data_IF_476159384580
#
_entry.id   IF_476159384580
#
_cell.length_a   1.000
_cell.length_b   1.000
_cell.length_c   1.000
_cell.angle_alpha   90.00
_cell.angle_beta   90.00
_cell.angle_gamma   90.00
#
_symmetry.space_group_name_H-M   'P 1'
#
loop_
_entity.id
_entity.type
_entity.pdbx_description
1 polymer ?
#
# COMPACT_ATOMS: atom_id res chain seq x y z
N UNK A 1 -32.11 -16.81 10.45
CA UNK A 1 -31.49 -16.59 11.69
C UNK A 1 -31.62 -17.57 12.51
N UNK A 2 -30.21 -17.80 13.77
CA UNK A 2 -30.53 -18.59 14.60
C UNK A 2 -29.62 -17.26 15.76
N UNK A 3 -29.74 -18.37 17.19
CA UNK A 3 -29.19 -17.51 18.50
C UNK A 3 -28.00 -17.74 18.32
N UNK A 4 -27.46 -16.83 18.87
CA UNK A 4 -26.26 -16.70 19.13
C UNK A 4 -25.54 -15.57 20.50
N UNK A 5 -25.40 -16.45 21.47
CA UNK A 5 -25.33 -15.71 22.94
C UNK A 5 -26.63 -14.98 23.53
N UNK A 6 -26.51 -13.81 23.90
CA UNK A 6 -27.84 -13.45 23.77
C UNK A 6 -28.61 -12.51 22.74
N UNK A 7 -28.05 -13.13 21.88
CA UNK A 7 -28.83 -11.97 20.32
C UNK A 7 -29.09 -13.65 19.31
N UNK A 8 -30.37 -12.71 18.41
CA UNK A 8 -29.98 -13.23 17.17
C UNK A 8 -28.95 -12.96 16.16
N UNK A 9 -28.33 -13.78 14.96
CA UNK A 9 -27.83 -14.20 13.90
C UNK A 9 -28.62 -14.15 13.26
N UNK A 10 -28.35 -13.17 12.06
CA UNK A 10 -29.30 -13.11 10.75
C UNK A 10 -28.11 -13.41 9.66
N UNK A 11 -28.28 -14.55 9.23
CA UNK A 11 -27.61 -14.80 7.63
C UNK A 11 -28.22 -14.82 6.56
N UNK A 12 -27.54 -14.22 5.34
CA UNK A 12 -28.58 -13.85 4.24
C UNK A 12 -28.23 -14.80 3.21
N UNK A 13 -28.60 -15.67 2.93
CA UNK A 13 -28.83 -16.68 1.79
C UNK A 13 -28.53 -15.57 0.30
N UNK A 14 -27.63 -16.19 -0.46
CA UNK A 14 -27.47 -16.41 -1.84
C UNK A 14 -27.84 -16.59 -2.44
N UNK A 15 -28.39 -16.16 -3.64
CA UNK A 15 -29.57 -16.68 -4.75
C UNK A 15 -28.43 -17.50 -5.63
N UNK A 16 -28.81 -18.43 -6.45
CA UNK A 16 -28.24 -18.89 -7.66
C UNK A 16 -27.15 -18.06 -8.45
N UNK A 17 -28.06 -16.98 -8.78
CA UNK A 17 -26.82 -16.77 -9.64
C UNK A 17 -26.04 -15.65 -9.04
N UNK A 18 -26.15 -15.28 -8.04
CA UNK A 18 -24.94 -15.36 -7.37
C UNK A 18 -23.15 -16.28 -7.04
N UNK A 19 -24.06 -17.06 -7.49
CA UNK A 19 -23.18 -18.29 -6.46
C UNK A 19 -22.35 -18.47 -8.21
N UNK A 20 -20.99 -18.48 -8.21
CA UNK A 20 -20.54 -19.26 -9.09
C UNK A 20 -20.03 -20.51 -9.33
N UNK A 21 -20.33 -21.04 -10.29
CA UNK A 21 -19.25 -22.46 -9.98
C UNK A 21 -17.64 -22.75 -9.43
N UNK A 22 -17.40 -23.83 -8.90
CA UNK A 22 -15.55 -23.51 -9.09
C UNK A 22 -15.16 -23.85 -9.82
N UNK A 23 -16.40 -24.55 -11.00
CA UNK A 23 -15.82 -25.44 -12.36
C UNK A 23 -15.53 -24.13 -13.60
N UNK A 24 -15.87 -23.00 -13.17
CA UNK A 24 -15.59 -21.92 -13.72
C UNK A 24 -14.44 -21.02 -13.61
N UNK A 25 -13.73 -21.65 -12.34
CA UNK A 25 -12.89 -21.03 -11.77
C UNK A 25 -11.76 -21.38 -12.29
N UNK A 26 -10.52 -20.80 -13.68
CA UNK A 26 -9.80 -21.67 -13.66
C UNK A 26 -8.49 -21.38 -12.72
N UNK A 27 -8.28 -22.91 -12.36
CA UNK A 27 -6.94 -23.10 -10.87
C UNK A 27 -6.37 -23.58 -11.51
N UNK A 28 -4.77 -22.55 -12.31
CA UNK A 28 -3.57 -23.39 -12.38
C UNK A 28 -3.24 -24.47 -11.15
N UNK A 29 -2.68 -25.54 -11.78
CA UNK A 29 -2.16 -26.70 -10.54
C UNK A 29 -0.56 -26.21 -10.98
N UNK A 30 -0.12 -25.38 -9.65
CA UNK A 30 1.20 -25.26 -9.21
C UNK A 30 2.18 -25.97 -8.13
N UNK A 31 3.06 -26.21 -8.61
CA UNK A 31 4.15 -27.30 -7.48
C UNK A 31 4.67 -26.01 -6.53
N UNK A 32 4.10 -26.12 -5.53
CA UNK A 32 5.13 -24.97 -4.64
C UNK A 32 6.30 -25.44 -3.92
N UNK A 33 7.63 -24.75 -4.05
CA UNK A 33 8.65 -25.05 -3.26
C UNK A 33 8.47 -25.33 -2.39
N UNK A 34 9.49 -25.59 -1.21
CA UNK A 34 8.94 -26.10 0.41
C UNK A 34 10.14 -24.34 0.86
N UNK A 35 10.95 -24.19 0.26
CA UNK A 35 11.69 -22.99 0.34
C UNK A 35 10.86 -21.88 0.07
N UNK A 36 9.81 -21.55 -0.72
CA UNK A 36 8.97 -20.22 -1.03
C UNK A 36 7.86 -20.47 -0.24
N UNK A 37 7.08 -21.50 0.67
CA UNK A 37 6.27 -21.91 1.53
C UNK A 37 7.03 -21.59 2.97
N UNK A 38 7.90 -21.94 3.55
CA UNK A 38 8.85 -21.45 4.65
C UNK A 38 8.94 -20.30 4.92
N UNK A 39 9.70 -19.15 3.68
CA UNK A 39 9.36 -17.83 3.65
C UNK A 39 8.25 -17.18 3.38
N UNK A 40 6.88 -17.77 3.15
CA UNK A 40 5.70 -17.18 3.33
C UNK A 40 5.18 -17.37 4.44
N UNK A 41 5.65 -18.16 5.46
CA UNK A 41 5.35 -18.89 6.77
C UNK A 41 6.15 -17.27 7.78
N UNK A 42 7.03 -17.07 7.24
CA UNK A 42 7.51 -16.51 8.13
C UNK A 42 7.30 -14.94 7.80
N UNK A 43 6.90 -14.36 6.78
CA UNK A 43 6.36 -13.30 6.04
C UNK A 43 4.80 -12.98 7.07
N UNK A 44 4.15 -13.99 6.96
CA UNK A 44 2.75 -14.12 7.51
C UNK A 44 3.04 -13.98 9.33
N UNK A 45 3.65 -14.99 10.26
CA UNK A 45 4.61 -14.48 11.20
C UNK A 45 5.23 -12.90 11.40
N UNK A 46 5.42 -12.06 10.79
CA UNK A 46 6.39 -11.08 10.69
C UNK A 46 5.21 -9.91 10.78
N UNK A 47 4.19 -10.35 9.87
CA UNK A 47 3.04 -8.98 9.46
C UNK A 47 1.62 -9.68 10.70
N UNK A 48 1.31 -10.62 10.49
CA UNK A 48 0.60 -11.42 11.80
C UNK A 48 0.35 -9.92 13.26
N UNK A 49 -1.03 -10.14 13.51
CA UNK A 49 -1.32 -9.36 14.66
C UNK A 49 -2.07 -10.29 15.69
N UNK A 50 -2.02 -10.64 16.62
CA UNK A 50 -2.55 -11.33 17.66
C UNK A 50 -4.09 -11.40 17.70
N UNK A 51 -4.67 -10.27 17.59
CA UNK A 51 -6.11 -9.36 17.68
C UNK A 51 -6.41 -8.69 16.48
N UNK A 52 -7.44 -8.64 15.84
CA UNK A 52 -7.86 -7.84 15.18
C UNK A 52 -8.96 -6.87 15.79
N UNK A 53 -8.27 -6.14 15.34
CA UNK A 53 -9.04 -4.80 15.93
C UNK A 53 -9.85 -3.73 14.96
N UNK A 54 -10.89 -4.02 14.47
CA UNK A 54 -11.38 -3.55 13.42
C UNK A 54 -12.18 -1.89 13.33
N UNK A 55 -11.37 -1.40 14.68
CA UNK A 55 -11.69 0.01 15.19
C UNK A 55 -9.84 0.75 14.28
N UNK A 56 -9.05 0.00 14.15
CA UNK A 56 -8.06 0.77 13.60
C UNK A 56 -8.13 0.77 11.99
N UNK A 57 -9.03 0.67 11.10
CA UNK A 57 -9.25 0.90 9.71
C UNK A 57 -10.41 1.49 9.68
N UNK A 58 -10.02 2.44 9.03
CA UNK A 58 -10.66 3.52 8.39
C UNK A 58 -11.21 3.59 6.86
N UNK A 59 -12.32 4.01 6.29
CA UNK A 59 -12.73 3.85 5.69
C UNK A 59 -12.55 5.14 4.76
N UNK A 60 -11.69 4.92 3.76
CA UNK A 60 -11.08 6.22 2.78
C UNK A 60 -11.67 6.47 1.75
N UNK A 61 -12.70 5.59 1.16
CA UNK A 61 -13.98 5.53 0.57
C UNK A 61 -14.86 6.99 1.18
N UNK A 62 -15.61 6.05 2.19
CA UNK A 62 -16.39 7.44 2.98
C UNK A 62 -15.80 8.51 3.23
N UNK A 63 -14.26 8.29 3.83
CA UNK A 63 -13.75 10.03 4.10
C UNK A 63 -13.55 10.82 3.19
N UNK A 64 -13.05 10.22 1.44
CA UNK A 64 -13.11 11.16 0.63
C UNK A 64 -14.47 11.73 -0.06
N UNK A 65 -15.37 10.92 0.20
CA UNK A 65 -16.78 11.41 -0.27
C UNK A 65 -17.48 12.36 0.41
N UNK A 66 -17.23 12.19 2.41
CA UNK A 66 -17.05 13.21 2.89
C UNK A 66 -16.65 15.01 2.95
N UNK A 67 -15.14 14.52 2.62
CA UNK A 67 -14.21 15.70 1.91
C UNK A 67 -14.90 16.96 0.95
N UNK A 68 -15.29 15.46 -0.19
CA UNK A 68 -16.35 16.76 -1.15
C UNK A 68 -17.61 16.90 -1.08
N UNK A 69 -18.28 16.29 0.30
CA UNK A 69 -19.54 17.57 0.56
C UNK A 69 -18.89 18.22 0.86
N UNK A 70 -18.43 18.06 1.91
CA UNK A 70 -17.93 19.52 3.13
C UNK A 70 -17.56 20.09 1.52
N UNK A 71 -16.57 20.35 0.58
CA UNK A 71 -15.82 21.43 -0.19
C UNK A 71 -17.11 21.61 -0.86
N UNK A 72 -18.37 21.11 -1.34
CA UNK A 72 -19.24 21.68 -2.07
C UNK A 72 -19.97 22.19 -1.04
N UNK A 73 -20.32 22.28 0.16
CA UNK A 73 -21.15 22.89 1.04
C UNK A 73 -20.42 24.39 1.27
N UNK A 74 -18.90 24.21 1.68
CA UNK A 74 -18.01 25.49 1.58
C UNK A 74 -17.86 26.46 0.11
N UNK A 75 -18.70 26.04 -1.24
CA UNK A 75 -18.52 26.71 -2.34
C UNK A 75 -17.90 26.09 -3.20
N UNK A 76 -16.88 25.40 -3.07
CA UNK A 76 -15.75 25.21 -3.70
C UNK A 76 -16.03 24.57 -5.24
N UNK A 77 -15.68 24.77 -6.21
CA UNK A 77 -16.37 23.78 -7.42
C UNK A 77 -14.71 22.29 -7.53
N UNK A 78 -15.67 21.38 -7.36
CA UNK A 78 -15.04 20.03 -7.37
C UNK A 78 -14.34 19.75 -8.97
N UNK A 79 -13.15 20.31 -9.22
CA UNK A 79 -12.30 20.10 -9.87
C UNK A 79 -11.56 18.38 -10.11
N UNK A 80 -11.59 17.54 -10.27
CA UNK A 80 -11.18 16.01 -10.17
C UNK A 80 -9.73 16.05 -9.95
N UNK A 81 -9.46 15.69 -8.94
CA UNK A 81 -7.67 15.74 -8.92
C UNK A 81 -7.42 14.70 -9.42
N UNK A 82 -6.19 14.56 -10.63
CA UNK A 82 -5.68 13.22 -10.66
C UNK A 82 -5.43 12.43 -9.96
N UNK A 83 -5.75 11.64 -9.83
CA UNK A 83 -4.93 10.54 -9.28
C UNK A 83 -3.80 9.73 -9.74
N UNK A 84 -2.23 10.23 -9.08
CA UNK A 84 -0.92 10.14 -9.27
C UNK A 84 -1.20 8.15 -9.60
N UNK A 85 -0.94 8.10 -10.92
CA UNK A 85 -1.09 6.47 -11.34
C UNK A 85 0.36 6.32 -9.88
N UNK A 86 0.67 5.11 -9.22
CA UNK A 86 1.39 4.85 -8.15
C UNK A 86 2.58 4.20 -9.92
N UNK A 87 3.78 4.93 -9.17
CA UNK A 87 4.84 4.58 -10.06
C UNK A 87 5.43 3.37 -9.75
N UNK A 88 5.11 2.44 -10.20
CA UNK A 88 5.93 0.99 -10.11
C UNK A 88 7.04 0.90 -10.46
N UNK A 89 8.13 0.98 -9.52
CA UNK A 89 9.51 0.71 -9.10
C UNK A 89 9.27 -1.09 -9.02
N UNK A 90 9.81 -1.20 -10.30
CA UNK A 90 9.87 -2.89 -10.73
C UNK A 90 10.96 -2.68 -9.92
N UNK A 91 11.86 -2.89 -8.81
CA UNK A 91 12.44 -3.41 -7.91
C UNK A 91 12.50 -5.34 -7.99
N UNK A 92 13.40 -5.81 -8.24
CA UNK A 92 13.84 -7.22 -8.04
C UNK A 92 12.80 -7.91 -5.99
N UNK A 93 11.73 -8.09 -6.52
CA UNK A 93 10.90 -8.30 -5.08
C UNK A 93 11.50 -9.08 -4.22
N UNK A 94 12.09 -10.42 -5.18
CA UNK A 94 13.07 -11.32 -4.64
C UNK A 94 14.16 -10.88 -3.19
N UNK A 95 14.91 -9.80 -4.33
CA UNK A 95 16.30 -9.19 -3.52
C UNK A 95 15.88 -8.29 -2.13
N UNK A 96 14.90 -7.60 -2.71
CA UNK A 96 14.39 -6.83 -1.95
C UNK A 96 13.72 -7.63 -0.94
N UNK A 97 13.27 -8.30 -1.17
CA UNK A 97 12.24 -9.24 0.15
C UNK A 97 13.82 -10.46 1.43
N UNK A 98 14.45 -10.36 0.58
CA UNK A 98 15.75 -11.44 1.50
C UNK A 98 16.56 -9.94 2.25
N UNK A 99 16.54 -8.67 1.59
CA UNK A 99 17.26 -8.25 1.95
C UNK A 99 16.62 -7.25 3.44
N UNK A 100 15.58 -7.43 3.13
CA UNK A 100 14.47 -6.93 4.41
C UNK A 100 14.09 -7.98 5.32
N UNK A 101 14.14 -9.27 5.23
CA UNK A 101 15.00 -10.29 6.28
C UNK A 101 15.70 -10.03 6.97
N UNK A 102 16.90 -9.52 6.15
CA UNK A 102 18.43 -9.98 6.54
C UNK A 102 18.42 -8.47 7.69
N UNK A 103 17.75 -7.77 7.19
CA UNK A 103 17.63 -6.12 8.67
C UNK A 103 16.93 -6.18 9.68
N UNK A 104 16.02 -7.19 9.67
CA UNK A 104 14.97 -7.68 10.55
C UNK A 104 15.62 -8.69 11.80
N UNK A 105 16.44 -8.98 11.40
CA UNK A 105 17.45 -10.23 12.41
C UNK A 105 18.69 -9.82 13.38
N UNK A 106 18.47 -8.27 13.09
CA UNK A 106 19.53 -7.22 14.09
C UNK A 106 19.24 -6.03 14.18
N UNK A 107 18.20 -5.55 15.48
CA UNK A 107 18.54 -4.24 15.71
C UNK A 107 17.20 -4.22 17.14
N UNK A 108 17.72 -5.00 17.99
CA UNK A 108 16.92 -4.43 19.27
C UNK A 108 17.90 -3.26 19.80
N UNK A 109 17.59 -1.93 19.41
CA UNK A 109 17.62 -0.70 20.24
C UNK A 109 18.47 -0.16 19.51
N UNK A 110 18.41 1.34 18.92
CA UNK A 110 19.30 1.90 18.63
C UNK A 110 19.00 3.48 17.97
N UNK A 111 18.74 4.45 18.15
CA UNK A 111 17.75 5.31 17.48
C UNK A 111 18.01 5.98 16.00
N UNK A 112 17.33 6.15 15.38
CA UNK A 112 16.79 6.33 14.41
C UNK A 112 16.96 7.33 13.69
N UNK A 113 18.48 7.77 13.87
CA UNK A 113 19.14 8.86 13.13
C UNK A 113 18.68 8.93 11.43
N UNK A 114 18.33 10.42 11.10
CA UNK A 114 17.38 11.06 10.00
C UNK A 114 18.64 11.39 8.88
N UNK A 115 18.34 10.14 8.35
CA UNK A 115 19.21 10.04 6.67
C UNK A 115 19.37 11.54 6.30
N UNK A 116 20.94 11.64 6.18
CA UNK A 116 21.78 12.91 5.75
C UNK A 116 20.84 13.23 4.50
N UNK A 117 20.07 13.92 3.55
CA UNK A 117 19.95 14.38 2.33
C UNK A 117 21.41 14.58 1.59
N UNK A 118 22.04 13.67 0.75
CA UNK A 118 22.92 13.91 -0.14
C UNK A 118 22.54 15.18 -1.32
N UNK A 119 22.86 15.97 -0.83
CA UNK A 119 22.60 17.36 -1.90
C UNK A 119 23.62 16.95 -2.90
N UNK A 120 23.27 16.40 -4.07
CA UNK A 120 23.77 16.39 -5.41
C UNK A 120 24.56 17.98 -5.68
N UNK A 121 25.03 18.22 -5.83
CA UNK A 121 25.55 19.86 -6.10
C UNK A 121 25.44 19.64 -7.59
N UNK A 122 24.23 20.46 -7.92
CA UNK A 122 24.54 20.62 -9.90
C UNK A 122 25.58 22.14 -9.97
N UNK A 123 26.79 21.49 -10.82
CA UNK A 123 27.55 22.11 -10.96
C UNK A 123 26.98 22.99 -12.12
N UNK A 124 26.39 24.65 -11.94
CA UNK A 124 26.40 25.42 -13.15
C UNK A 124 27.83 26.31 -13.14
N UNK A 125 28.31 25.98 -13.75
CA UNK A 125 29.53 26.82 -14.53
C UNK A 125 28.80 27.89 -14.98
N UNK A 126 28.85 29.55 -14.53
CA UNK A 126 28.41 30.54 -14.84
C UNK A 126 29.88 30.89 -16.19
N UNK A 127 28.90 30.78 -17.39
CA UNK A 127 30.12 31.20 -19.14
C UNK A 127 30.13 32.74 -18.89
N UNK A 128 31.33 33.14 -18.92
CA UNK A 128 31.66 34.89 -19.03
C UNK A 128 31.18 35.42 -19.95
N UNK A 129 30.62 36.86 -19.24
CA UNK A 129 30.23 37.93 -20.03
C UNK A 129 31.41 38.03 -20.48
N UNK A 130 31.70 38.60 -22.11
CA UNK A 130 32.43 39.59 -23.10
C UNK A 130 31.39 40.67 -23.07
N UNK A 131 32.15 42.12 -22.60
CA UNK A 131 31.39 43.41 -23.63
C UNK A 131 31.84 43.63 -24.85
N UNK A 132 31.23 44.93 -25.47
CA UNK A 132 31.56 45.31 -26.36
C UNK A 132 31.17 44.63 -27.99
N UNK A 133 30.48 46.13 -29.16
CA UNK A 133 30.14 47.15 -28.47
C UNK A 133 29.30 47.36 -30.11
N UNK A 134 28.72 48.64 -30.11
CA UNK A 134 27.98 49.33 -31.03
C UNK A 134 28.03 49.04 -32.56
N UNK A 135 26.98 49.29 -33.26
CA UNK A 135 27.01 50.52 -34.29
C UNK A 135 25.64 50.20 -35.09
#
# INVERSE_FOLDING_TARGET
>A
IRPLGRGLAMEQLRYANEVRSIDEVPIPKVDVKKAELDMAVQLIEQAAIETFEPKKYEDTVKARIQEQIQRKVDGEEITEEPTEAPKTQIIDLMEALKASLAKGKGSTGGERKPAKRAERAAETKPAKRRKAASA
#
